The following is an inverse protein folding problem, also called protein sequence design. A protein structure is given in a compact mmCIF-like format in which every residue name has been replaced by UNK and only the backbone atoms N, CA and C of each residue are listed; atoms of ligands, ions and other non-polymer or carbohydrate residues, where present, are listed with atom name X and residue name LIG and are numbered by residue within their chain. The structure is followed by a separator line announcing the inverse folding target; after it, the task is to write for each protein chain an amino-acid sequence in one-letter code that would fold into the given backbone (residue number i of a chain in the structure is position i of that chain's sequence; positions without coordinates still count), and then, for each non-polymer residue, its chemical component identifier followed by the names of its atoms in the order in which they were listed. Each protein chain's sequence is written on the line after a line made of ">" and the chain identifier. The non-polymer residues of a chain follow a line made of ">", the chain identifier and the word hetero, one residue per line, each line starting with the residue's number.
data_IF_368004111952
#
_entry.id   IF_368004111952
#
_cell.length_a   1.000
_cell.length_b   1.000
_cell.length_c   1.000
_cell.angle_alpha   90.00
_cell.angle_beta   90.00
_cell.angle_gamma   90.00
#
_symmetry.space_group_name_H-M   'P 1'
#
loop_
_entity.id
_entity.type
_entity.pdbx_description
1 polymer ?
#
# COMPACT_ATOMS: atom_id res chain seq x y z
N UNK A 1 15.83 -11.17 7.85
CA UNK A 1 15.04 -12.65 7.10
C UNK A 1 15.80 -12.73 5.53
N UNK A 2 16.43 -12.16 4.88
CA UNK A 2 16.59 -12.12 3.82
C UNK A 2 16.26 -11.94 3.00
N UNK A 3 15.00 -11.33 3.16
CA UNK A 3 13.32 -10.61 2.20
C UNK A 3 13.59 -9.27 1.91
N UNK A 4 13.30 -8.90 0.46
CA UNK A 4 12.90 -6.91 0.08
C UNK A 4 11.95 -6.69 -0.01
N UNK A 5 11.69 -6.15 0.89
CA UNK A 5 9.87 -5.25 0.51
C UNK A 5 10.27 -4.09 0.00
N UNK A 6 9.78 -3.35 -0.78
CA UNK A 6 9.60 -2.34 -1.69
C UNK A 6 8.63 -1.97 -2.66
N UNK A 7 8.25 -0.83 -2.16
CA UNK A 7 7.01 0.02 -3.07
C UNK A 7 7.98 0.91 -4.40
N UNK A 8 7.39 0.50 -5.40
CA UNK A 8 7.83 0.87 -6.80
C UNK A 8 7.14 1.12 -7.97
N UNK A 9 7.41 1.56 -9.32
CA UNK A 9 7.10 1.34 -10.65
C UNK A 9 8.20 0.29 -10.81
N UNK A 10 7.86 -1.11 -11.81
CA UNK A 10 8.20 -2.26 -11.93
C UNK A 10 8.34 -2.04 -13.24
N UNK A 11 7.71 -1.59 -14.37
CA UNK A 11 8.06 -1.13 -15.64
C UNK A 11 8.79 -0.49 -16.68
N UNK A 12 9.21 -0.59 -17.48
CA UNK A 12 10.10 1.01 -18.08
C UNK A 12 9.35 2.26 -18.22
N UNK A 13 7.79 1.96 -18.43
CA UNK A 13 6.92 3.14 -18.51
C UNK A 13 6.62 3.58 -17.43
N UNK A 14 6.75 3.15 -15.96
CA UNK A 14 6.56 4.09 -14.88
C UNK A 14 5.53 3.98 -14.53
N UNK A 15 4.68 2.91 -14.57
CA UNK A 15 3.34 3.11 -14.95
C UNK A 15 2.67 1.84 -14.03
N UNK A 16 3.42 0.98 -13.71
CA UNK A 16 3.08 -0.62 -12.45
C UNK A 16 3.74 -0.46 -11.70
N UNK A 17 3.03 0.62 -10.86
CA UNK A 17 3.45 0.62 -9.65
C UNK A 17 2.88 -1.04 -8.57
N UNK A 18 3.92 -1.02 -7.83
CA UNK A 18 3.33 -2.70 -6.67
C UNK A 18 4.18 -2.33 -5.44
N UNK A 19 3.68 -3.03 -4.70
CA UNK A 19 4.30 -3.54 -3.59
C UNK A 19 5.22 -4.93 -4.24
N UNK A 20 6.20 -5.44 -3.84
CA UNK A 20 6.96 -6.13 -3.96
C UNK A 20 7.50 -7.00 -2.81
N UNK A 21 7.68 -7.95 -2.63
CA UNK A 21 8.49 -8.60 -1.87
C UNK A 21 10.10 -9.98 -2.73
N UNK A 22 10.81 -9.59 -2.61
CA UNK A 22 11.87 -10.24 -3.37
C UNK A 22 13.05 -10.44 -2.40
N UNK A 23 14.15 -11.45 -2.99
CA UNK A 23 15.52 -12.03 -2.44
C UNK A 23 15.04 -12.84 -1.24
N UNK A 24 14.26 -13.60 -1.08
CA UNK A 24 13.61 -14.78 0.05
C UNK A 24 13.66 -15.87 -0.99
N UNK A 25 13.20 -16.97 0.22
CA UNK A 25 13.58 -18.46 -0.72
C UNK A 25 12.17 -18.41 -1.14
N UNK A 26 11.38 -18.28 -1.50
CA UNK A 26 9.99 -17.81 -2.18
C UNK A 26 9.76 -17.41 -3.18
N UNK A 27 8.90 -17.71 -4.67
CA UNK A 27 8.69 -16.49 -5.65
C UNK A 27 8.28 -15.45 -4.77
N UNK A 28 9.05 -14.49 -5.80
CA UNK A 28 8.44 -13.06 -5.62
C UNK A 28 7.17 -12.72 -5.78
N UNK A 29 6.49 -11.60 -4.55
CA UNK A 29 5.27 -11.54 -4.26
C UNK A 29 5.00 -9.87 -4.49
N UNK A 30 3.55 -10.01 -5.06
CA UNK A 30 3.00 -8.30 -5.60
C UNK A 30 2.00 -8.23 -5.15
N UNK A 31 1.59 -7.23 -5.42
CA UNK A 31 -0.06 -6.68 -5.09
C UNK A 31 -0.60 -6.50 -6.68
N UNK A 32 -1.71 -6.90 -6.95
CA UNK A 32 -2.21 -6.72 -8.07
C UNK A 32 -2.11 -5.72 -9.39
N UNK A 33 -1.52 -6.09 -10.56
CA UNK A 33 -1.35 -5.36 -11.18
C UNK A 33 -2.96 -4.49 -11.95
N UNK A 34 -2.28 -3.60 -12.51
CA UNK A 34 -3.33 -2.52 -13.68
C UNK A 34 -4.92 -2.58 -12.63
N UNK A 35 -5.10 -2.76 -11.33
CA UNK A 35 -6.20 -2.42 -10.58
C UNK A 35 -5.99 -1.49 -9.69
N UNK A 36 -6.89 -0.05 -9.89
CA UNK A 36 -6.23 1.15 -9.36
C UNK A 36 -7.30 0.62 -7.82
N UNK A 37 -7.88 -0.35 -7.48
CA UNK A 37 -8.34 -0.40 -6.03
C UNK A 37 -7.12 -1.03 -4.66
N UNK A 38 -6.50 -1.60 -5.73
CA UNK A 38 -5.20 -1.89 -4.57
C UNK A 38 -4.29 -0.76 -4.63
N UNK A 39 -3.90 -0.06 -5.68
CA UNK A 39 -2.96 1.15 -5.36
C UNK A 39 -2.86 2.13 -7.35
N UNK A 40 -3.28 3.17 -7.07
CA UNK A 40 -4.07 4.40 -7.90
C UNK A 40 -2.61 5.31 -8.31
N UNK A 41 -1.95 5.13 -8.90
CA UNK A 41 -0.32 6.34 -9.34
C UNK A 41 0.05 6.84 -8.03
N UNK A 42 0.38 5.43 -7.42
CA UNK A 42 0.84 5.94 -5.72
C UNK A 42 2.25 6.28 -5.87
N UNK A 43 2.92 7.04 -4.83
CA UNK A 43 4.18 7.31 -4.61
C UNK A 43 4.69 6.96 -2.96
N UNK A 44 5.32 6.07 -2.92
CA UNK A 44 5.49 5.37 -1.46
C UNK A 44 6.83 6.58 -1.02
N UNK A 45 6.71 6.35 0.45
CA UNK A 45 7.75 7.29 1.29
C UNK A 45 8.79 6.03 2.20
N UNK A 46 7.86 5.13 2.71
CA UNK A 46 8.40 4.13 3.68
C UNK A 46 7.59 2.88 3.89
N UNK A 47 8.53 1.94 4.51
CA UNK A 47 8.43 1.22 4.74
C UNK A 47 8.88 -0.18 6.25
N UNK A 48 7.87 -0.26 6.88
CA UNK A 48 8.36 -0.82 8.22
C UNK A 48 8.39 -2.10 8.77
N UNK A 49 8.56 -2.53 9.62
CA UNK A 49 8.34 -4.17 9.88
C UNK A 49 7.95 -3.47 11.26
N UNK A 50 6.64 -3.49 12.22
CA UNK A 50 5.74 -3.58 13.41
C UNK A 50 5.54 -5.07 13.81
N UNK A 51 6.22 -5.42 14.63
CA UNK A 51 5.70 -6.65 15.49
C UNK A 51 4.25 -6.51 16.33
N UNK A 52 3.25 -7.15 16.21
CA UNK A 52 1.70 -7.12 16.35
C UNK A 52 1.77 -8.07 17.67
N UNK A 53 2.36 -8.65 18.31
CA UNK A 53 2.53 -9.63 19.46
C UNK A 53 3.98 -10.35 19.85
N UNK A 54 3.70 -10.79 20.98
CA UNK A 54 5.00 -11.47 20.94
C UNK A 54 5.45 -12.71 19.90
N UNK A 55 4.21 -13.21 19.42
CA UNK A 55 4.92 -13.93 18.65
C UNK A 55 4.88 -13.11 16.87
N UNK A 56 5.95 -13.94 16.16
CA UNK A 56 7.01 -13.16 15.08
C UNK A 56 6.00 -13.95 14.16
N UNK A 57 4.89 -14.65 13.90
CA UNK A 57 3.88 -15.11 12.99
C UNK A 57 2.85 -13.69 12.72
N UNK A 58 2.94 -13.07 13.62
CA UNK A 58 1.82 -11.93 13.75
C UNK A 58 2.39 -10.89 13.06
N UNK A 59 3.70 -10.56 13.05
CA UNK A 59 4.40 -9.57 11.89
C UNK A 59 4.22 -8.43 10.73
N UNK A 60 3.75 -7.86 10.84
CA UNK A 60 3.12 -7.00 9.38
C UNK A 60 4.43 -6.09 8.81
N UNK A 61 4.29 -5.73 7.66
CA UNK A 61 4.49 -4.50 7.21
C UNK A 61 4.00 -3.43 6.64
N UNK A 62 4.46 -2.37 6.74
CA UNK A 62 3.60 -1.02 7.45
C UNK A 62 4.42 -0.12 5.96
N UNK A 63 3.25 -0.04 4.80
CA UNK A 63 3.60 1.19 3.63
C UNK A 63 3.23 2.60 4.06
N UNK A 64 4.44 3.47 3.77
CA UNK A 64 3.30 4.67 3.84
C UNK A 64 3.35 5.48 2.35
N UNK A 65 2.33 5.72 1.57
CA UNK A 65 2.27 6.37 0.47
C UNK A 65 1.56 6.92 0.22
N UNK A 66 1.19 8.34 -1.17
CA UNK A 66 0.04 8.55 -1.31
C UNK A 66 -0.20 8.01 -2.49
N UNK A 67 -2.05 8.43 -2.74
CA UNK A 67 -2.14 7.99 -4.23
C UNK A 67 -3.40 8.80 -4.81
N UNK A 68 -3.94 8.87 -5.96
CA UNK A 68 -4.79 9.43 -6.70
C UNK A 68 -6.20 9.30 -6.04
N UNK A 69 -7.50 9.57 -5.38
CA UNK A 69 -8.31 9.28 -5.02
C UNK A 69 -9.52 8.29 -6.08
N UNK A 70 -9.74 7.45 -5.64
CA UNK A 70 -11.06 6.47 -6.05
C UNK A 70 -12.40 7.15 -6.25
N UNK A 71 -12.81 8.57 -6.73
CA UNK A 71 -14.17 9.40 -5.94
C UNK A 71 -14.37 8.56 -7.39
N UNK A 72 -15.95 8.56 -7.49
CA UNK A 72 -16.71 8.72 -8.83
C UNK A 72 -16.66 9.65 -9.82
N UNK A 73 -16.99 9.71 -11.23
CA UNK A 73 -16.70 10.53 -12.14
C UNK A 73 -17.06 11.80 -11.80
N UNK A 74 -17.20 12.33 -10.98
CA UNK A 74 -18.29 13.72 -10.45
C UNK A 74 -17.28 14.25 -9.61
N UNK A 75 -16.44 13.60 -9.07
CA UNK A 75 -15.83 14.08 -7.93
C UNK A 75 -14.08 14.96 -8.84
N UNK A 76 -14.14 16.46 -7.85
CA UNK A 76 -12.68 16.45 -8.31
C UNK A 76 -11.64 15.61 -8.22
N UNK A 77 -9.99 16.01 -8.45
CA UNK A 77 -8.50 15.43 -8.30
C UNK A 77 -8.58 15.15 -7.05
N UNK A 78 -8.48 14.17 -6.47
CA UNK A 78 -7.76 13.96 -4.98
C UNK A 78 -6.81 13.86 -4.30
N UNK A 79 -6.34 14.25 -3.54
CA UNK A 79 -5.04 13.12 -2.91
C UNK A 79 -5.27 12.34 -1.51
N UNK A 80 -4.61 10.69 -1.61
CA UNK A 80 -5.13 10.59 -0.57
C UNK A 80 -3.98 9.83 -0.08
N UNK A 81 -3.08 10.46 1.22
CA UNK A 81 -2.50 9.97 2.24
C UNK A 81 -2.64 8.83 2.21
N UNK A 82 -1.96 7.46 2.65
CA UNK A 82 -2.59 5.88 3.18
C UNK A 82 -1.18 5.59 3.91
N UNK A 83 -1.85 4.55 4.62
CA UNK A 83 -0.98 3.65 5.31
C UNK A 83 -1.66 2.15 4.78
N UNK A 84 -0.57 1.31 4.46
CA UNK A 84 -0.75 0.07 4.05
C UNK A 84 -0.11 -1.06 4.91
N UNK A 85 -0.91 -2.26 4.91
CA UNK A 85 -0.90 -3.58 6.44
C UNK A 85 -0.39 -4.58 4.95
N UNK A 86 0.77 -5.19 5.25
CA UNK A 86 0.75 -6.82 4.73
C UNK A 86 1.37 -7.43 5.78
N UNK A 87 0.58 -8.82 5.86
CA UNK A 87 1.75 -9.85 6.98
C UNK A 87 3.06 -10.69 6.52
N UNK A 88 3.97 -10.64 6.97
CA UNK A 88 4.99 -10.93 6.76
C UNK A 88 5.50 -12.20 6.00
N UNK A 89 4.26 -13.13 6.35
CA UNK A 89 4.27 -14.17 6.59
C UNK A 89 3.62 -14.53 5.24
N UNK A 90 2.35 -13.71 4.83
CA UNK A 90 2.08 -13.74 3.79
C UNK A 90 2.74 -14.41 2.35
N UNK A 91 2.04 -15.54 1.33
CA UNK A 91 2.68 -16.07 0.66
C UNK A 91 2.00 -16.49 -0.94
N UNK A 92 0.74 -15.61 -0.53
CA UNK A 92 -0.07 -15.90 -1.20
C UNK A 92 -0.92 -16.94 -1.74
N UNK A 93 -2.02 -17.00 -2.16
CA UNK A 93 -3.26 -17.82 -2.82
C UNK A 93 -2.58 -18.78 -3.62
N UNK A 94 -3.42 -19.96 -3.16
CA UNK A 94 -3.11 -21.57 -3.61
C UNK A 94 -3.67 -21.64 -4.94
N UNK A 95 -5.02 -20.95 -5.12
CA UNK A 95 -5.75 -20.82 -6.63
C UNK A 95 -5.63 -19.35 -7.26
N UNK A 96 -6.35 -18.48 -6.60
CA UNK A 96 -6.54 -16.77 -6.90
C UNK A 96 -5.18 -16.77 -6.33
N UNK A 97 -4.62 -14.96 -7.09
CA UNK A 97 -4.13 -14.38 -6.39
C UNK A 97 -2.62 -15.66 -6.17
N UNK A 98 -2.38 -16.17 -6.83
CA UNK A 98 -0.91 -17.13 -6.69
C UNK A 98 0.56 -15.67 -6.77
N UNK A 99 1.14 -16.05 -6.40
CA UNK A 99 2.28 -14.84 -6.36
C UNK A 99 2.19 -13.45 -5.55
N UNK A 100 0.66 -12.95 -5.08
CA UNK A 100 0.31 -12.02 -4.55
C UNK A 100 -0.59 -12.22 -3.17
N UNK A 101 -0.36 -10.98 -2.91
CA UNK A 101 -0.69 -10.73 -1.77
C UNK A 101 -1.86 -10.88 -1.01
N UNK A 102 -2.44 -11.22 -0.31
CA UNK A 102 -3.54 -11.93 0.37
C UNK A 102 -4.66 -11.19 1.51
N UNK A 103 -3.06 -10.68 2.52
CA UNK A 103 -3.31 -9.75 3.47
C UNK A 103 -2.98 -8.36 3.48
N UNK A 104 -3.42 -8.01 1.81
CA UNK A 104 -3.01 -6.13 1.11
C UNK A 104 -4.11 -5.47 2.25
N UNK A 105 -4.21 -4.66 2.62
CA UNK A 105 -4.75 -3.57 3.27
C UNK A 105 -4.20 -2.45 3.32
N UNK A 106 -5.42 -1.55 2.57
CA UNK A 106 -5.15 0.22 3.19
C UNK A 106 -6.36 1.12 3.88
N UNK A 107 -5.76 2.28 4.18
CA UNK A 107 -6.40 2.76 5.47
C UNK A 107 -5.79 4.06 4.63
N UNK A 108 -6.70 5.36 4.79
CA UNK A 108 -6.24 6.68 4.39
C UNK A 108 -5.88 7.48 5.73
N UNK A 109 -4.95 8.31 5.56
CA UNK A 109 -4.60 9.23 6.83
C UNK A 109 -5.14 10.63 6.87
N UNK A 110 -5.90 10.45 7.59
CA UNK A 110 -6.21 12.45 7.78
C UNK A 110 -5.25 13.10 8.21
N UNK A 111 -4.90 13.97 7.91
CA UNK A 111 -4.11 15.44 8.15
C UNK A 111 -5.14 16.45 8.35
N UNK A 112 -5.57 17.40 8.63
CA UNK A 112 -6.74 18.08 8.68
C UNK A 112 -6.91 18.82 9.73
N UNK A 113 -6.75 20.36 9.40
CA UNK A 113 -7.04 21.43 10.93
C UNK A 113 -8.67 21.64 10.59
N UNK A 114 -9.60 21.89 11.45
CA UNK A 114 -11.08 21.95 11.66
C UNK A 114 -11.21 23.20 11.18
N UNK A 115 -12.10 23.53 10.33
CA UNK A 115 -12.15 25.25 10.10
C UNK A 115 -13.65 25.58 10.86
N UNK A 116 -13.99 26.46 11.29
CA UNK A 116 -15.08 27.58 11.95
C UNK A 116 -16.46 27.47 11.19
N UNK A 117 -16.26 27.06 9.91
CA UNK A 117 -17.80 26.18 9.02
C UNK A 117 -18.21 25.26 9.13
N UNK A 118 -17.07 24.54 9.51
CA UNK A 118 -17.43 23.25 9.57
C UNK A 118 -16.85 22.37 8.34
N UNK A 119 -15.81 22.88 7.41
CA UNK A 119 -15.06 22.50 6.94
C UNK A 119 -13.39 22.55 7.15
N UNK A 120 -12.97 21.56 6.75
CA UNK A 120 -11.37 20.33 7.02
C UNK A 120 -10.68 21.31 6.14
N UNK A 121 -9.64 21.78 6.47
CA UNK A 121 -8.29 21.98 5.65
C UNK A 121 -7.54 21.18 6.03
N UNK A 122 -7.42 20.16 4.84
CA UNK A 122 -6.61 18.66 4.69
C UNK A 122 -5.67 18.94 3.79
N UNK A 123 -4.28 17.81 4.51
CA UNK A 123 -2.94 17.68 4.48
C UNK A 123 -2.78 16.63 3.84
N UNK A 124 -3.05 16.27 2.64
CA UNK A 124 -3.04 14.87 1.58
C UNK A 124 -1.63 14.51 1.13
N UNK A 125 -0.95 15.31 0.94
CA UNK A 125 0.17 15.28 0.32
C UNK A 125 1.33 14.66 1.15
N UNK A 126 1.45 13.33 1.60
CA UNK A 126 2.58 12.70 2.69
C UNK A 126 4.18 12.62 1.76
#
# INVERSE_FOLDING_TARGET
>A
DGELYSGTAADFMGRDFAIFRTLGHHHPIRTEQHDSRWLNDPRFVSAHLIPESDNPEDDKIYFFFRENAIDGEHAGKATHARIGQICKNDFGGHRSLVNKWTTFLKARLICSVPGPNGIDTHFDEL
#
